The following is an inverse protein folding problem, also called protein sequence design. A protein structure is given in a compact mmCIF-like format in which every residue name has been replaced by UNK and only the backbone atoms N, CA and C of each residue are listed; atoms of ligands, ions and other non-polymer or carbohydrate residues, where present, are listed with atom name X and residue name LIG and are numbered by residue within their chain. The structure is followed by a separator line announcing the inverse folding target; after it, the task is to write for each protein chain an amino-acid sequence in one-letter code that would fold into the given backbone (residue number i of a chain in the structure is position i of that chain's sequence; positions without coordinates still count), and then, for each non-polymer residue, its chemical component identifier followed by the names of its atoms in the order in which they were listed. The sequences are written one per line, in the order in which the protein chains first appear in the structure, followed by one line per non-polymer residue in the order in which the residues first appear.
data_IF_978587215096
#
_entry.id   IF_978587215096
#
_cell.length_a   1.000
_cell.length_b   1.000
_cell.length_c   1.000
_cell.angle_alpha   90.00
_cell.angle_beta   90.00
_cell.angle_gamma   90.00
#
_symmetry.space_group_name_H-M   'P 1'
#
loop_
_entity.id
_entity.type
_entity.pdbx_description
1 polymer ?
#
# COMPACT_ATOMS: atom_id res chain seq x y z
N UNK A 1 1.05 13.63 -32.24
CA UNK A 1 1.51 12.72 -31.06
C UNK A 1 2.24 12.84 -30.92
N UNK A 2 2.59 14.51 -29.72
CA UNK A 2 3.41 15.01 -28.88
C UNK A 2 3.76 13.89 -27.69
N UNK A 3 4.19 13.21 -27.20
CA UNK A 3 4.89 12.10 -26.40
C UNK A 3 5.63 13.26 -25.44
N UNK A 4 4.84 14.22 -25.11
CA UNK A 4 5.25 14.63 -23.75
C UNK A 4 5.36 13.59 -22.51
N UNK A 5 6.43 13.07 -21.91
CA UNK A 5 6.93 12.70 -20.83
C UNK A 5 6.01 13.40 -20.53
N UNK A 6 5.37 12.52 -18.97
CA UNK A 6 4.61 13.50 -17.81
C UNK A 6 5.86 12.75 -16.69
N UNK A 7 6.41 13.75 -16.70
CA UNK A 7 7.46 13.33 -15.61
C UNK A 7 6.79 12.79 -13.96
N UNK A 8 5.61 13.28 -13.61
CA UNK A 8 4.52 13.05 -12.28
C UNK A 8 3.98 11.12 -12.76
N UNK A 9 3.77 10.82 -13.92
CA UNK A 9 3.62 9.49 -14.30
C UNK A 9 4.97 9.07 -14.19
N UNK A 10 6.20 9.31 -14.46
CA UNK A 10 7.03 8.31 -14.67
C UNK A 10 7.26 8.37 -12.83
N UNK A 11 7.35 9.19 -12.05
CA UNK A 11 7.63 9.26 -10.63
C UNK A 11 6.74 8.45 -9.84
N UNK A 12 5.42 8.13 -10.41
CA UNK A 12 4.19 7.60 -9.96
C UNK A 12 4.73 6.46 -10.10
N UNK A 13 5.22 6.20 -11.56
CA UNK A 13 4.98 4.83 -12.15
C UNK A 13 6.28 3.80 -11.14
N UNK A 14 7.35 4.67 -11.26
CA UNK A 14 8.93 4.14 -10.52
C UNK A 14 8.75 3.97 -9.01
N UNK A 15 8.02 4.75 -8.23
CA UNK A 15 7.78 4.45 -6.78
C UNK A 15 6.73 3.59 -6.38
N UNK A 16 5.80 3.34 -7.55
CA UNK A 16 5.11 2.06 -7.30
C UNK A 16 5.69 0.53 -7.88
N UNK A 17 6.74 0.73 -8.22
CA UNK A 17 7.54 -0.28 -8.22
C UNK A 17 8.47 -0.73 -7.14
N UNK A 18 9.15 0.21 -6.75
CA UNK A 18 9.80 0.54 -5.43
C UNK A 18 8.57 -0.23 -4.45
N UNK A 19 7.50 0.41 -4.26
CA UNK A 19 6.92 0.12 -3.07
C UNK A 19 6.20 -1.23 -3.21
N UNK A 20 5.78 -1.76 -4.61
CA UNK A 20 5.92 -3.06 -4.22
C UNK A 20 6.47 -3.97 -4.12
N UNK A 21 7.93 -4.38 -4.54
CA UNK A 21 8.93 -4.77 -4.35
C UNK A 21 9.39 -4.38 -2.61
N UNK A 22 9.10 -3.85 -1.88
CA UNK A 22 9.51 -3.53 -1.31
C UNK A 22 8.21 -3.91 -0.03
N UNK A 23 7.26 -3.21 -0.10
CA UNK A 23 6.17 -3.70 0.53
C UNK A 23 6.14 -5.55 0.64
N UNK A 24 5.89 -6.26 -0.76
CA UNK A 24 6.45 -7.70 -0.79
C UNK A 24 7.55 -8.16 0.28
N UNK A 25 8.84 -7.81 0.43
CA UNK A 25 9.54 -8.15 0.90
C UNK A 25 9.40 -7.22 2.38
N UNK A 26 8.56 -6.99 3.07
CA UNK A 26 8.38 -5.93 4.06
C UNK A 26 7.57 -7.63 5.07
N UNK A 27 6.42 -8.09 4.18
CA UNK A 27 5.43 -8.92 4.18
C UNK A 27 6.31 -10.60 4.40
N UNK A 28 7.12 -10.65 3.74
CA UNK A 28 7.58 -12.28 3.87
C UNK A 28 8.70 -12.26 5.12
N UNK A 29 10.11 -10.98 5.24
CA UNK A 29 10.57 -10.90 6.45
C UNK A 29 10.67 -11.30 7.60
N UNK A 30 11.61 -11.07 8.35
CA UNK A 30 11.33 -11.62 9.85
C UNK A 30 11.01 -9.91 10.59
N UNK A 31 10.05 -9.96 10.81
CA UNK A 31 9.59 -8.90 11.67
C UNK A 31 10.39 -7.96 13.05
N UNK A 32 10.46 -6.84 12.85
CA UNK A 32 11.31 -6.34 14.07
C UNK A 32 12.56 -6.49 14.59
N UNK A 33 13.54 -6.60 12.87
CA UNK A 33 14.36 -7.18 12.68
C UNK A 33 15.17 -5.93 11.67
N UNK A 34 16.36 -5.32 12.54
CA UNK A 34 17.08 -3.86 11.43
C UNK A 34 17.02 -3.83 10.07
N UNK A 35 16.72 -5.38 9.17
CA UNK A 35 16.40 -5.25 8.04
C UNK A 35 15.33 -4.91 7.38
N UNK A 36 14.46 -5.78 8.36
CA UNK A 36 12.71 -5.50 8.12
C UNK A 36 12.35 -3.79 8.31
N UNK A 37 12.94 -3.06 9.39
CA UNK A 37 12.62 -1.66 9.70
C UNK A 37 13.41 -0.84 8.00
N UNK A 38 14.53 -1.16 7.83
CA UNK A 38 15.21 -0.40 7.00
C UNK A 38 14.37 -0.54 5.47
N UNK A 39 13.88 -2.14 4.77
CA UNK A 39 13.26 -1.84 3.88
C UNK A 39 11.65 -1.43 4.05
N UNK A 40 11.19 -1.66 5.21
CA UNK A 40 9.77 -0.73 5.67
C UNK A 40 9.93 0.70 5.62
N UNK A 41 10.94 1.42 5.98
CA UNK A 41 11.32 3.22 5.55
C UNK A 41 11.51 3.04 4.07
N UNK A 42 11.73 2.46 3.25
CA UNK A 42 11.89 2.44 1.83
C UNK A 42 10.59 2.22 1.50
N UNK A 43 10.05 1.59 2.12
CA UNK A 43 8.36 1.12 1.45
C UNK A 43 7.35 2.77 1.84
N UNK A 44 7.94 2.48 2.90
CA UNK A 44 6.44 4.24 3.52
C UNK A 44 7.45 5.66 2.78
N UNK A 45 8.48 5.39 2.52
CA UNK A 45 9.42 6.86 1.83
C UNK A 45 8.39 6.76 0.04
N UNK A 46 8.47 5.47 -0.88
CA UNK A 46 8.20 4.89 -1.78
C UNK A 46 6.42 5.55 -1.85
N UNK A 47 5.25 4.93 -1.09
CA UNK A 47 4.22 4.77 -0.71
C UNK A 47 3.74 6.86 -0.63
N UNK A 48 4.75 7.24 -0.10
CA UNK A 48 4.21 8.69 0.00
C UNK A 48 4.53 9.27 -1.47
N UNK A 49 5.51 9.04 -1.81
CA UNK A 49 5.83 9.80 -3.35
C UNK A 49 4.97 9.18 -4.00
N UNK A 50 4.45 8.13 -4.25
CA UNK A 50 3.21 7.48 -4.80
C UNK A 50 2.00 7.82 -4.87
N UNK A 51 1.57 7.93 -3.54
CA UNK A 51 0.24 9.04 -3.29
C UNK A 51 0.15 9.98 -3.52
N UNK A 52 1.34 11.37 -2.89
CA UNK A 52 1.72 12.32 -3.52
C UNK A 52 1.35 12.44 -4.81
N UNK A 53 2.08 11.69 -6.07
CA UNK A 53 2.24 11.66 -7.83
C UNK A 53 0.59 11.69 -7.50
N UNK A 54 -0.12 10.15 -6.94
CA UNK A 54 -1.32 10.22 -7.69
C UNK A 54 -2.32 11.19 -7.61
N UNK A 55 -2.43 12.00 -6.82
CA UNK A 55 -2.91 13.65 -6.22
C UNK A 55 -3.00 14.04 -7.38
N UNK A 56 -1.81 14.62 -8.22
CA UNK A 56 -1.75 15.07 -9.32
C UNK A 56 -1.62 14.47 -10.64
N UNK A 57 -2.40 13.35 -10.85
CA UNK A 57 -2.31 12.78 -11.98
C UNK A 57 -3.84 12.82 -12.37
N UNK A 58 -4.28 13.76 -13.17
CA UNK A 58 -5.68 13.51 -14.01
C UNK A 58 -5.91 13.38 -14.91
N UNK A 59 -5.45 12.28 -15.70
CA UNK A 59 -5.66 12.48 -16.99
C UNK A 59 -7.30 11.56 -17.13
N UNK A 60 -7.12 10.56 -15.91
CA UNK A 60 -8.47 9.39 -16.65
C UNK A 60 -9.93 10.50 -16.46
N UNK A 61 -10.26 11.46 -15.46
CA UNK A 61 -11.31 11.64 -15.15
C UNK A 61 -11.39 13.20 -15.69
N UNK A 62 -10.34 14.12 -16.22
CA UNK A 62 -10.07 15.22 -16.13
C UNK A 62 -9.99 16.29 -14.65
N UNK A 63 -10.31 15.73 -13.94
CA UNK A 63 -10.36 16.54 -12.28
C UNK A 63 -10.41 15.18 -11.55
N UNK A 64 -10.37 16.05 -9.97
CA UNK A 64 -10.43 15.33 -8.41
C UNK A 64 -11.81 13.45 -9.16
N UNK A 65 -11.21 12.64 -8.94
CA UNK A 65 -11.63 11.10 -9.27
C UNK A 65 -11.34 10.29 -8.16
N UNK A 66 -11.99 9.35 -8.20
CA UNK A 66 -12.03 8.13 -7.56
C UNK A 66 -10.65 7.33 -6.83
N UNK A 67 -9.96 7.53 -8.02
CA UNK A 67 -8.63 7.51 -7.66
C UNK A 67 -7.60 8.15 -7.11
N UNK A 68 -7.97 9.49 -6.57
CA UNK A 68 -7.41 10.26 -5.84
C UNK A 68 -8.07 10.31 -4.06
N UNK A 69 -9.29 9.88 -4.38
CA UNK A 69 -9.67 9.52 -2.72
C UNK A 69 -8.84 8.05 -2.37
N UNK A 70 -8.78 7.14 -3.29
CA UNK A 70 -8.07 5.69 -2.59
C UNK A 70 -6.72 6.28 -2.46
N UNK A 71 -5.77 7.38 -3.13
CA UNK A 71 -4.87 7.68 -2.64
C UNK A 71 -4.64 8.18 -1.34
N UNK A 72 -5.67 9.51 -1.06
CA UNK A 72 -6.19 9.94 0.79
C UNK A 72 -5.88 8.89 1.41
N UNK A 73 -6.66 7.20 0.87
CA UNK A 73 -6.87 6.48 1.93
C UNK A 73 -6.21 5.50 2.05
N UNK A 74 -4.79 5.41 1.06
CA UNK A 74 -3.97 4.85 1.20
C UNK A 74 -3.08 5.58 2.05
N UNK A 75 -2.80 7.01 1.62
CA UNK A 75 -1.73 7.41 2.38
C UNK A 75 -2.37 7.64 3.81
N UNK A 76 -3.16 7.69 4.15
CA UNK A 76 -3.67 7.96 5.50
C UNK A 76 -3.37 6.45 6.13
N UNK A 77 -3.60 5.61 5.76
CA UNK A 77 -3.69 4.11 6.10
C UNK A 77 -2.08 3.64 6.75
N UNK A 78 -1.15 4.21 5.45
CA UNK A 78 0.07 4.03 5.45
C UNK A 78 0.36 4.87 7.05
N UNK A 79 0.00 6.25 7.15
CA UNK A 79 0.55 7.22 8.34
C UNK A 79 0.07 6.47 9.67
N UNK A 80 -1.19 5.87 9.25
CA UNK A 80 -2.28 5.18 10.47
C UNK A 80 -1.45 3.70 11.09
N UNK A 81 -0.36 3.32 10.47
CA UNK A 81 0.69 2.16 10.64
C UNK A 81 2.16 2.82 10.83
N UNK A 82 2.85 3.80 10.43
CA UNK A 82 3.85 4.38 10.67
C UNK A 82 4.07 4.95 12.28
N UNK A 83 3.08 5.71 12.33
CA UNK A 83 2.79 6.80 13.53
C UNK A 83 3.16 5.90 14.90
N UNK A 84 1.90 5.14 15.13
CA UNK A 84 2.21 4.50 16.77
C UNK A 84 3.44 3.70 16.25
N UNK A 85 4.07 3.40 15.75
CA UNK A 85 5.44 2.47 15.96
C UNK A 85 6.98 3.69 15.89
N UNK A 86 6.46 4.87 15.42
CA UNK A 86 7.74 5.98 15.73
C UNK A 86 7.36 6.39 17.15
N UNK A 87 6.33 6.64 17.92
CA UNK A 87 5.94 6.87 18.76
C UNK A 87 5.78 6.37 20.04
N UNK A 88 5.77 4.68 19.47
CA UNK A 88 5.37 4.06 20.66
C UNK A 88 3.93 4.06 21.27
N UNK A 89 3.30 5.09 20.89
CA UNK A 89 1.55 5.09 21.09
C UNK A 89 0.76 4.37 20.38
N UNK A 90 -0.35 4.01 20.96
CA UNK A 90 -0.59 3.72 22.24
C UNK A 90 0.06 2.30 22.94
N UNK A 91 0.29 2.81 24.33
CA UNK A 91 1.58 1.82 24.87
C UNK A 91 1.96 0.34 24.42
N UNK A 92 -0.10 -0.18 24.70
CA UNK A 92 -0.52 -1.69 24.02
C UNK A 92 -1.03 -1.88 23.26
N UNK A 93 -1.29 -1.34 22.16
CA UNK A 93 -1.91 -1.17 20.94
C UNK A 93 -0.72 -0.78 19.68
N UNK A 94 0.10 0.00 20.05
CA UNK A 94 1.03 0.45 18.79
C UNK A 94 1.46 -0.36 17.94
N UNK A 95 1.61 -1.60 18.20
CA UNK A 95 2.43 -2.60 17.71
C UNK A 95 1.71 -3.32 16.88
N UNK A 96 0.11 -3.53 17.44
CA UNK A 96 -0.90 -3.90 16.83
C UNK A 96 -1.30 -3.17 15.90
N UNK A 97 -1.39 -1.97 15.81
CA UNK A 97 -2.13 -1.15 14.84
C UNK A 97 -0.73 -0.77 13.58
N UNK A 98 0.48 -1.05 14.24
CA UNK A 98 1.49 -0.84 13.12
C UNK A 98 1.38 -2.02 12.35
N UNK A 99 0.99 -3.04 13.01
CA UNK A 99 1.57 -4.26 12.58
C UNK A 99 -0.41 -4.37 11.21
N UNK A 100 -1.28 -4.31 11.75
CA UNK A 100 -2.34 -4.17 10.74
C UNK A 100 -2.45 -3.31 10.03
N UNK A 101 -2.04 -1.96 9.92
CA UNK A 101 -2.41 -0.87 8.86
C UNK A 101 -1.23 -0.79 7.39
N UNK A 102 -0.51 -1.17 8.25
CA UNK A 102 1.13 -1.53 6.88
C UNK A 102 0.73 -2.82 6.57
N UNK A 103 -0.05 -4.07 6.77
CA UNK A 103 -0.18 -5.09 6.08
C UNK A 103 -1.22 -4.16 5.05
N UNK A 104 -2.99 -3.85 5.65
CA UNK A 104 -3.44 -3.41 4.92
C UNK A 104 -3.12 -2.07 3.95
N UNK A 105 -2.13 -1.60 3.84
CA UNK A 105 -1.86 -0.69 3.05
C UNK A 105 -1.02 -1.27 1.89
N UNK A 106 0.01 -2.36 2.33
CA UNK A 106 -0.05 -3.04 1.17
C UNK A 106 -0.85 -4.02 0.16
N UNK A 107 -1.70 -4.31 1.09
CA UNK A 107 -3.17 -5.13 0.33
C UNK A 107 -3.57 -4.02 -0.41
N UNK A 108 -4.17 -2.72 -0.33
CA UNK A 108 -3.87 -1.62 -0.67
C UNK A 108 -3.54 -1.49 -1.82
N UNK A 109 -2.21 -1.02 -2.13
CA UNK A 109 -1.45 -1.27 -2.84
C UNK A 109 -1.24 -2.29 -4.26
N UNK A 110 -1.45 -3.69 -4.21
CA UNK A 110 -1.90 -4.51 -4.85
C UNK A 110 -3.10 -4.80 -5.13
N UNK A 111 -4.23 -4.03 -4.86
CA UNK A 111 -5.41 -3.66 -5.15
C UNK A 111 -5.49 -2.82 -6.19
N UNK A 112 -5.01 -1.52 -5.81
CA UNK A 112 -4.84 -0.73 -6.78
C UNK A 112 -3.90 -0.95 -7.94
N UNK A 113 -3.05 -1.74 -7.83
CA UNK A 113 -2.30 -2.27 -9.23
C UNK A 113 -3.03 -2.95 -9.88
N UNK A 114 -4.10 -3.73 -9.56
CA UNK A 114 -4.88 -4.51 -10.61
C UNK A 114 -5.82 -3.17 -11.25
N UNK A 115 -6.44 -2.15 -10.49
CA UNK A 115 -6.64 -1.09 -11.01
C UNK A 115 -6.19 -0.40 -12.04
N UNK A 116 -4.88 -0.25 -12.40
CA UNK A 116 -3.65 0.57 -12.92
C UNK A 116 -3.09 -0.42 -13.84
N UNK A 117 -3.18 -1.68 -13.68
CA UNK A 117 -2.96 -2.75 -15.14
C UNK A 117 -4.07 -2.55 -16.36
N UNK A 118 -5.16 -2.76 -15.36
CA UNK A 118 -6.26 -2.87 -16.30
C UNK A 118 -7.05 -1.51 -17.15
N UNK A 119 -6.92 -0.33 -16.67
CA UNK A 119 -6.98 1.06 -16.92
C UNK A 119 -5.81 1.21 -18.09
N UNK A 120 -4.48 0.90 -18.38
CA UNK A 120 -3.99 0.99 -19.01
C UNK A 120 -3.87 0.02 -20.36
N UNK A 121 -3.95 -1.28 -19.91
CA UNK A 121 -4.04 -2.07 -21.06
C UNK A 121 -5.51 -2.16 -21.81
N UNK A 122 -6.81 -2.70 -20.51
CA UNK A 122 -8.01 -2.96 -21.21
C UNK A 122 -9.06 -1.20 -21.07
N UNK A 123 -9.97 -0.74 -22.60
CA UNK A 123 -10.63 -0.59 -22.37
C UNK A 123 -12.00 -0.44 -22.62
N UNK A 124 -12.59 -1.55 -22.02
CA UNK A 124 -13.76 -2.52 -22.38
C UNK A 124 -14.75 -2.19 -21.03
N UNK A 125 -16.01 -2.70 -21.74
CA UNK A 125 -17.47 -2.56 -20.73
C UNK A 125 -17.16 -3.20 -19.14
N UNK A 126 -16.74 -3.73 -19.15
CA UNK A 126 -16.20 -5.07 -17.96
C UNK A 126 -14.84 -4.34 -17.32
N UNK A 127 -14.28 -3.67 -17.26
CA UNK A 127 -13.53 -2.94 -16.82
C UNK A 127 -13.51 -3.07 -15.22
N UNK A 128 -14.43 -2.27 -15.00
CA UNK A 128 -14.91 -1.91 -12.90
C UNK A 128 -15.28 -4.00 -12.59
N UNK A 129 -15.81 -4.46 -13.06
CA UNK A 129 -16.14 -5.77 -13.04
C UNK A 129 -14.88 -6.59 -12.54
N UNK A 130 -13.70 -6.85 -13.71
CA UNK A 130 -12.43 -7.34 -13.36
C UNK A 130 -11.70 -6.38 -12.09
N UNK A 131 -11.69 -5.28 -12.21
CA UNK A 131 -10.87 -4.45 -11.26
C UNK A 131 -11.77 -4.52 -9.68
N UNK A 132 -12.93 -4.91 -9.81
CA UNK A 132 -13.61 -5.28 -8.68
C UNK A 132 -13.25 -6.83 -8.27
N UNK A 133 -13.68 -7.40 -9.08
CA UNK A 133 -13.29 -9.21 -8.34
C UNK A 133 -11.86 -9.49 -8.34
N UNK A 134 -10.56 -8.60 -8.66
CA UNK A 134 -9.34 -8.83 -8.58
C UNK A 134 -8.86 -8.20 -7.38
N UNK A 135 -9.42 -6.63 -6.90
CA UNK A 135 -9.36 -6.20 -5.75
C UNK A 135 -10.27 -7.18 -4.49
N UNK A 136 -11.00 -8.26 -4.96
CA UNK A 136 -11.70 -8.60 -3.87
C UNK A 136 -10.71 -9.82 -3.34
N UNK A 137 -10.25 -10.39 -4.56
CA UNK A 137 -9.30 -11.27 -4.34
C UNK A 137 -8.34 -11.29 -3.77
N UNK A 138 -7.51 -9.98 -3.55
CA UNK A 138 -6.46 -8.75 -3.07
C UNK A 138 -6.83 -9.20 -1.44
N UNK A 139 -8.07 -8.82 -1.27
CA UNK A 139 -8.67 -8.27 -0.31
C UNK A 139 -8.54 -9.29 0.36
N UNK A 140 -9.31 -10.38 0.18
CA UNK A 140 -9.66 -11.75 0.93
C UNK A 140 -8.26 -12.59 1.54
N UNK A 141 -7.79 -12.50 0.63
CA UNK A 141 -6.18 -13.17 0.55
C UNK A 141 -5.81 -12.82 1.53
N UNK A 142 -5.40 -11.14 1.60
CA UNK A 142 -4.77 -10.53 2.80
C UNK A 142 -5.32 -10.93 3.70
N UNK A 143 -6.58 -10.06 3.77
CA UNK A 143 -7.30 -10.74 5.49
C UNK A 143 -7.34 -12.26 6.15
N UNK A 144 -7.07 -13.13 5.21
CA UNK A 144 -6.93 -14.45 5.60
C UNK A 144 -5.62 -14.34 6.26
N UNK A 145 -4.60 -13.91 5.43
CA UNK A 145 -3.20 -13.53 5.66
C UNK A 145 -2.76 -13.30 7.29
N UNK A 146 -3.63 -11.95 7.12
CA UNK A 146 -3.91 -11.20 8.78
C UNK A 146 -4.39 -12.16 10.09
N UNK A 147 -5.41 -12.39 9.50
CA UNK A 147 -6.27 -13.26 10.75
C UNK A 147 -5.30 -14.38 11.36
N UNK A 148 -5.05 -15.48 10.23
CA UNK A 148 -3.67 -16.50 10.99
C UNK A 148 -2.80 -15.93 11.18
N UNK A 149 -1.92 -15.19 10.86
CA UNK A 149 -0.53 -14.82 11.75
C UNK A 149 -0.19 -13.46 12.61
N UNK A 150 -1.70 -12.96 12.71
CA UNK A 150 -1.27 -12.00 13.61
C UNK A 150 -0.69 -12.25 15.30
N UNK A 151 -1.92 -12.80 15.75
CA UNK A 151 -1.98 -13.87 17.14
C UNK A 151 -0.69 -14.00 17.36
N UNK A 152 0.07 -14.73 16.24
CA UNK A 152 1.43 -15.20 16.46
C UNK A 152 2.69 -14.52 16.59
N UNK A 153 2.37 -13.48 15.75
CA UNK A 153 3.52 -12.18 15.41
C UNK A 153 3.23 -11.42 17.07
N UNK A 154 2.01 -10.80 17.05
CA UNK A 154 2.01 -10.28 18.39
C UNK A 154 2.27 -11.10 19.65
N UNK A 155 1.96 -12.18 19.58
CA UNK A 155 2.47 -12.82 21.07
C UNK A 155 4.17 -12.99 21.08
N UNK A 156 4.77 -12.87 20.48
CA UNK A 156 6.38 -13.38 19.76
C UNK A 156 6.87 -11.69 20.68
N UNK A 157 6.39 -10.65 20.68
CA UNK A 157 7.05 -9.67 20.54
C UNK A 157 5.85 -9.26 22.35
N UNK A 158 5.15 -9.96 22.54
CA UNK A 158 4.51 -9.51 24.15
C UNK A 158 5.44 -9.89 24.98
N UNK A 159 6.42 -11.24 25.03
CA UNK A 159 7.13 -11.87 25.39
C UNK A 159 8.32 -11.36 25.93
N UNK A 160 9.14 -10.53 24.86
CA UNK A 160 9.99 -9.83 24.69
C UNK A 160 10.22 -8.20 25.69
N UNK A 161 9.03 -7.74 25.66
CA UNK A 161 8.90 -6.82 26.47
C UNK A 161 8.31 -6.93 28.07
#
# INVERSE_FOLDING_TARGET
MNYSFDVTGLIHFLSAIVAMATGMAVILMKKGTKLHVKIGYSYVVSMAVLNISALLIYDLFGGFGPFHFMALISFTTVIAGLIPALLKKPEKKWLEMHYEFMLWSVIGLYAAFWSETFTRFFRFSGFWTLVGIATLATVLIGAILLKMKKAKILARFSKEN
#
